data_IF_715133422324
#
_entry.id   IF_715133422324
#
_cell.length_a   1.000
_cell.length_b   1.000
_cell.length_c   1.000
_cell.angle_alpha   90.00
_cell.angle_beta   90.00
_cell.angle_gamma   90.00
#
_symmetry.space_group_name_H-M   'P 1'
#
loop_
_entity.id
_entity.type
_entity.pdbx_description
1 polymer ?
#
# COMPACT_ATOMS: atom_id res chain seq x y z
N UNK A 1 -3.62 16.58 3.84
CA UNK A 1 -3.56 15.22 3.47
C UNK A 1 -2.56 15.25 1.87
N UNK A 2 -1.81 14.81 1.66
CA UNK A 2 -0.77 14.35 0.84
C UNK A 2 -2.00 13.83 -0.14
N UNK A 3 -2.24 14.25 -1.85
CA UNK A 3 -2.66 13.87 -2.33
C UNK A 3 -2.71 12.56 -3.02
N UNK A 4 -1.26 12.21 -3.50
CA UNK A 4 -0.47 10.76 -3.42
C UNK A 4 0.49 10.83 -3.17
N UNK A 5 0.93 9.25 -2.75
CA UNK A 5 2.18 8.76 -2.44
C UNK A 5 2.50 7.39 -3.16
N UNK A 6 3.63 7.05 -3.77
CA UNK A 6 3.56 6.12 -4.56
C UNK A 6 5.10 5.09 -3.78
N UNK A 7 5.01 3.94 -3.61
CA UNK A 7 5.96 3.06 -3.16
C UNK A 7 6.61 2.63 -3.86
N UNK A 8 7.86 2.55 -4.23
CA UNK A 8 8.70 1.46 -5.45
C UNK A 8 9.26 0.39 -4.58
N UNK A 9 8.76 -0.72 -4.95
CA UNK A 9 8.93 -2.27 -4.34
C UNK A 9 8.12 -2.49 -3.70
N UNK A 10 7.30 -3.74 -3.66
CA UNK A 10 6.34 -4.23 -3.16
C UNK A 10 6.87 -5.81 -2.33
N UNK A 11 8.22 -5.74 -1.88
CA UNK A 11 8.82 -6.41 -1.02
C UNK A 11 8.35 -6.21 0.55
N UNK A 12 8.86 -7.23 1.28
CA UNK A 12 8.21 -6.78 2.74
C UNK A 12 8.29 -5.46 3.37
N UNK A 13 9.13 -4.48 3.20
CA UNK A 13 9.50 -3.50 3.57
C UNK A 13 8.38 -2.62 2.76
N UNK A 14 8.21 -2.78 1.73
CA UNK A 14 7.19 -1.93 0.71
C UNK A 14 6.16 -1.96 1.28
N UNK A 15 5.46 -3.45 1.05
CA UNK A 15 4.27 -3.96 1.22
C UNK A 15 3.53 -2.95 2.77
N UNK A 16 4.85 -3.29 4.19
CA UNK A 16 4.32 -2.23 5.09
C UNK A 16 4.55 -1.00 4.92
N UNK A 17 5.13 -0.32 4.33
CA UNK A 17 5.49 0.85 4.32
C UNK A 17 4.22 1.71 3.59
N UNK A 18 3.61 0.94 2.73
CA UNK A 18 2.17 1.48 1.82
C UNK A 18 1.19 1.08 3.16
N UNK A 19 1.12 0.15 3.70
CA UNK A 19 0.16 -0.25 4.40
C UNK A 19 -0.36 0.99 5.43
N UNK A 20 1.01 1.04 6.24
CA UNK A 20 1.45 2.24 7.53
C UNK A 20 0.91 3.76 7.02
N UNK A 21 1.30 3.79 5.46
CA UNK A 21 0.22 4.82 5.06
C UNK A 21 -0.79 5.02 4.73
N UNK A 22 -1.51 4.09 4.28
CA UNK A 22 -2.38 4.23 4.34
C UNK A 22 -3.53 4.12 5.76
N UNK A 23 -3.06 3.27 6.96
CA UNK A 23 -3.52 3.02 8.07
C UNK A 23 -3.37 4.76 8.91
N UNK A 24 -2.20 5.64 8.41
CA UNK A 24 -2.06 6.48 9.20
C UNK A 24 -3.18 8.04 8.17
N UNK A 25 -3.76 7.60 7.70
CA UNK A 25 -4.48 8.36 6.66
C UNK A 25 -3.35 10.17 6.20
N UNK A 26 -2.20 9.45 5.75
CA UNK A 26 -1.31 10.43 5.25
C UNK A 26 -1.19 10.43 3.96
N UNK A 27 -1.91 9.77 2.74
CA UNK A 27 -2.49 10.10 1.58
C UNK A 27 -3.46 9.93 1.51
N UNK A 28 -4.41 10.40 0.23
CA UNK A 28 -5.75 10.12 -0.19
C UNK A 28 -5.32 8.97 -1.30
N UNK A 29 -4.13 8.82 -1.89
CA UNK A 29 -4.00 7.87 -2.56
C UNK A 29 -2.86 7.39 -2.05
N UNK A 30 -2.39 5.85 -2.19
CA UNK A 30 -1.25 4.90 -1.72
C UNK A 30 -1.02 3.85 -2.86
N UNK A 31 0.11 4.78 -4.06
CA UNK A 31 0.05 3.18 -4.94
C UNK A 31 1.46 2.83 -4.68
N UNK A 32 1.60 1.17 -4.80
CA UNK A 32 2.61 0.60 -4.91
C UNK A 32 2.95 -0.66 -6.34
N UNK A 33 4.05 -0.29 -6.71
CA UNK A 33 4.47 -0.62 -7.52
C UNK A 33 6.02 -1.55 -7.85
N UNK A 34 6.32 -2.61 -8.35
CA UNK A 34 7.57 -3.47 -8.31
C UNK A 34 7.57 -4.11 -9.74
N UNK A 35 8.60 -4.79 -10.00
CA UNK A 35 8.64 -5.21 -11.67
C UNK A 35 8.69 -6.57 -11.22
N UNK A 36 7.97 -7.10 -10.43
CA UNK A 36 7.17 -8.52 -10.60
C UNK A 36 6.14 -8.31 -10.65
N UNK A 37 5.42 -8.82 -11.42
CA UNK A 37 3.78 -8.87 -11.98
C UNK A 37 3.41 -9.98 -10.93
N UNK A 38 1.99 -9.32 -10.50
CA UNK A 38 1.20 -9.67 -9.35
C UNK A 38 1.31 -9.99 -8.00
N UNK A 39 2.47 -9.45 -7.71
CA UNK A 39 2.93 -9.11 -6.37
C UNK A 39 2.77 -7.92 -5.48
N UNK A 40 2.40 -6.94 -6.25
CA UNK A 40 2.01 -5.69 -5.79
C UNK A 40 0.63 -5.51 -6.09
N UNK A 41 0.00 -6.01 -6.69
CA UNK A 41 -1.65 -6.74 -7.07
C UNK A 41 -2.03 -7.70 -5.62
N UNK A 42 -1.61 -8.07 -5.36
CA UNK A 42 -1.66 -9.27 -4.33
C UNK A 42 -2.07 -8.65 -3.39
N UNK A 43 -0.71 -7.74 -2.58
CA UNK A 43 -0.24 -7.24 -1.60
C UNK A 43 -1.45 -6.05 -1.22
N UNK A 44 -1.63 -5.09 -2.27
CA UNK A 44 -2.50 -4.28 -2.15
C UNK A 44 -3.83 -4.90 -2.08
N UNK A 45 -4.35 -6.02 -2.74
CA UNK A 45 -5.83 -6.60 -2.38
C UNK A 45 -5.97 -6.85 -0.54
N UNK A 46 -4.77 -7.77 -0.37
CA UNK A 46 -4.77 -8.20 1.12
C UNK A 46 -4.75 -6.89 1.89
N UNK A 47 -3.91 -5.82 1.66
CA UNK A 47 -4.01 -4.41 2.69
C UNK A 47 -5.64 -4.16 2.53
N UNK A 48 -6.09 -4.07 1.15
CA UNK A 48 -7.58 -3.10 0.89
C UNK A 48 -8.45 -4.25 1.70
N UNK A 49 -8.10 -5.74 1.50
CA UNK A 49 -9.70 -6.17 2.60
C UNK A 49 -9.06 -6.44 3.79
N UNK A 50 -8.45 -6.18 4.74
CA UNK A 50 -8.12 -5.95 5.93
C UNK A 50 -8.33 -4.08 6.82
N UNK A 51 -8.77 -3.07 5.48
CA UNK A 51 -9.33 -1.76 6.17
C UNK A 51 -10.55 -1.59 6.52
N UNK A 52 -11.37 -2.55 6.51
CA UNK A 52 -12.49 -2.77 7.66
C UNK A 52 -12.31 -2.60 8.97
N UNK A 53 -10.97 -3.29 9.47
CA UNK A 53 -10.84 -3.79 10.81
C UNK A 53 -9.37 -2.64 11.19
N UNK A 54 -8.35 -2.51 10.41
CA UNK A 54 -7.16 -1.43 10.75
C UNK A 54 -7.12 -0.54 10.46
N UNK A 55 -8.33 -0.06 9.64
CA UNK A 55 -8.32 1.59 9.30
C UNK A 55 -7.48 1.54 7.63
#
# INVERSE_FOLDING_TARGET
>A
MIEKITVVGAGNVGATAAQRIAEKALARTVVLVDVIEGVPQGKALDQWESAPIEG
#
